data_IF_250230689917
#
_entry.id   IF_250230689917
#
_cell.length_a   1.000
_cell.length_b   1.000
_cell.length_c   1.000
_cell.angle_alpha   90.00
_cell.angle_beta   90.00
_cell.angle_gamma   90.00
#
_symmetry.space_group_name_H-M   'P 1'
#
loop_
_entity.id
_entity.type
_entity.pdbx_description
1 polymer ?
#
# COMPACT_ATOMS: atom_id res chain seq x y z
N UNK A 1 -2.13 27.70 4.69
CA UNK A 1 -0.84 27.22 5.42
C UNK A 1 -0.54 26.76 4.01
N UNK A 2 1.19 27.05 3.53
CA UNK A 2 1.71 26.34 2.47
C UNK A 2 1.78 24.69 2.45
N UNK A 3 1.13 24.16 1.63
CA UNK A 3 0.90 22.80 1.60
C UNK A 3 1.84 22.05 0.29
N UNK A 4 3.16 22.60 1.13
CA UNK A 4 4.10 22.41 -0.24
C UNK A 4 4.35 20.76 0.10
N UNK A 5 4.35 19.77 1.27
CA UNK A 5 4.46 18.65 0.99
C UNK A 5 3.91 17.51 0.42
N UNK A 6 4.57 16.97 -0.56
CA UNK A 6 5.16 15.80 -1.64
C UNK A 6 4.30 14.95 -0.60
N UNK A 7 3.24 14.41 -1.49
CA UNK A 7 2.60 12.76 -1.12
C UNK A 7 3.04 11.96 -2.48
N UNK A 8 3.51 10.88 -1.95
CA UNK A 8 3.50 10.09 -3.07
C UNK A 8 2.85 8.30 -2.75
N UNK A 9 1.78 8.16 -3.63
CA UNK A 9 0.69 7.36 -3.15
C UNK A 9 1.29 5.82 -4.16
N UNK A 10 1.82 4.67 -4.15
CA UNK A 10 2.69 3.63 -4.07
C UNK A 10 2.11 2.23 -4.41
N UNK A 11 0.48 2.36 -5.57
CA UNK A 11 0.12 1.20 -5.75
C UNK A 11 1.03 0.04 -6.05
N UNK A 12 0.93 -1.37 -6.21
CA UNK A 12 2.08 -2.17 -6.91
C UNK A 12 1.63 -3.51 -6.89
N UNK A 13 2.09 -4.62 -8.14
CA UNK A 13 1.49 -5.91 -7.82
C UNK A 13 2.80 -6.84 -7.07
N UNK A 14 2.33 -7.89 -6.68
CA UNK A 14 3.23 -8.68 -5.83
C UNK A 14 4.75 -9.10 -6.95
N UNK A 15 5.60 -9.22 -6.64
CA UNK A 15 7.01 -9.45 -7.14
C UNK A 15 7.62 -8.17 -7.84
N UNK A 16 6.60 -6.93 -7.86
CA UNK A 16 6.95 -6.17 -9.10
C UNK A 16 8.16 -5.26 -8.92
N UNK A 17 8.61 -5.29 -7.58
CA UNK A 17 10.29 -4.62 -7.01
C UNK A 17 9.25 -3.17 -6.05
N UNK A 18 7.33 -3.04 -6.52
CA UNK A 18 7.47 -1.76 -6.14
C UNK A 18 7.80 -0.91 -4.52
N UNK A 19 7.56 -1.98 -3.70
CA UNK A 19 7.96 -1.50 -2.49
C UNK A 19 9.29 -0.81 -2.46
N UNK A 20 10.33 -2.03 -3.01
CA UNK A 20 11.90 -1.78 -3.04
C UNK A 20 11.93 -0.01 -3.87
N UNK A 21 11.31 0.25 -5.12
CA UNK A 21 11.21 1.35 -5.85
C UNK A 21 10.59 2.42 -5.22
N UNK A 22 9.48 2.33 -4.33
CA UNK A 22 8.37 3.36 -3.28
C UNK A 22 9.73 3.82 -2.12
N UNK A 23 10.94 2.81 -1.80
CA UNK A 23 11.33 3.27 -0.46
C UNK A 23 12.66 3.45 -1.40
N UNK A 24 12.90 3.96 -2.66
CA UNK A 24 14.07 4.62 -2.91
C UNK A 24 13.38 5.78 -3.62
N UNK A 25 12.53 6.30 -3.48
CA UNK A 25 11.99 7.55 -4.37
C UNK A 25 11.94 7.83 -2.58
N UNK A 26 11.26 7.63 -1.77
CA UNK A 26 11.35 8.29 -0.59
C UNK A 26 12.54 8.83 0.30
N UNK A 27 14.03 7.75 -0.35
CA UNK A 27 14.99 8.34 0.09
C UNK A 27 15.56 9.37 -0.69
N UNK A 28 15.31 9.82 -1.87
CA UNK A 28 15.04 10.79 -3.06
C UNK A 28 15.01 11.58 -2.85
N UNK A 29 13.66 11.76 -2.48
CA UNK A 29 12.51 12.99 -2.09
C UNK A 29 12.59 12.97 -0.38
N UNK A 30 13.52 13.06 0.02
CA UNK A 30 13.64 12.88 1.82
C UNK A 30 12.48 12.79 2.56
N UNK A 31 11.45 11.94 1.56
CA UNK A 31 9.98 11.71 2.13
C UNK A 31 10.53 10.32 3.46
N UNK A 32 9.20 10.83 4.46
CA UNK A 32 8.59 9.47 5.11
C UNK A 32 8.25 8.08 4.83
N UNK A 33 8.61 7.33 4.64
CA UNK A 33 8.05 6.12 3.71
C UNK A 33 7.43 5.64 4.72
N UNK A 34 6.19 5.36 4.96
CA UNK A 34 4.95 4.35 4.92
C UNK A 34 4.48 2.97 4.19
N UNK A 35 4.88 1.79 4.69
CA UNK A 35 4.01 0.53 4.13
C UNK A 35 3.57 0.43 5.33
N UNK A 36 2.65 -1.00 4.97
CA UNK A 36 1.80 -1.68 6.03
C UNK A 36 2.34 -1.72 7.32
N UNK A 37 3.29 -1.97 7.84
CA UNK A 37 3.99 -2.28 9.07
C UNK A 37 4.03 -1.13 9.73
N UNK A 38 4.38 0.25 8.95
CA UNK A 38 5.07 1.84 9.31
C UNK A 38 3.11 2.17 9.97
N UNK A 39 2.31 2.06 8.70
CA UNK A 39 1.40 2.77 9.44
C UNK A 39 0.27 1.95 10.25
N UNK A 40 0.36 0.74 10.49
CA UNK A 40 0.59 -0.11 11.73
C UNK A 40 0.97 0.66 13.15
N UNK A 41 2.07 0.51 12.85
CA UNK A 41 2.97 1.31 13.84
C UNK A 41 2.20 2.63 14.11
N UNK A 42 2.48 3.86 13.43
CA UNK A 42 1.77 4.90 13.51
C UNK A 42 0.14 4.84 14.01
N UNK A 43 -0.47 3.98 13.53
CA UNK A 43 -1.83 3.98 14.21
C UNK A 43 -1.75 3.72 15.39
N UNK A 44 -0.86 2.88 16.37
CA UNK A 44 -0.77 2.31 17.63
C UNK A 44 -0.25 3.39 18.65
N UNK A 45 1.27 4.21 18.00
CA UNK A 45 1.65 5.16 18.71
C UNK A 45 0.42 6.62 18.73
N UNK A 46 -0.48 6.88 17.76
CA UNK A 46 -1.30 7.93 17.94
C UNK A 46 -2.39 8.03 18.74
N UNK A 47 -2.72 7.10 19.69
CA UNK A 47 -3.33 6.90 20.88
C UNK A 47 -4.94 6.33 19.92
N UNK A 48 -4.88 5.51 18.98
CA UNK A 48 -5.96 5.10 18.39
C UNK A 48 -6.67 4.00 18.78
N UNK A 49 -7.19 4.19 20.06
CA UNK A 49 -7.76 2.60 20.44
C UNK A 49 -6.52 1.68 21.17
N UNK A 50 -6.08 1.78 22.37
CA UNK A 50 -5.34 0.98 22.96
C UNK A 50 -5.64 -0.48 23.62
N UNK A 51 -7.07 -0.26 23.79
CA UNK A 51 -7.55 -1.33 24.03
C UNK A 51 -7.38 -2.73 23.06
N UNK A 52 -7.56 -1.95 21.70
CA UNK A 52 -7.71 -2.74 20.58
C UNK A 52 -6.24 -3.41 20.44
N UNK A 53 -5.39 -3.19 20.63
CA UNK A 53 -3.71 -3.29 20.39
C UNK A 53 -3.71 -4.56 21.94
N UNK A 54 -4.12 -4.15 22.61
CA UNK A 54 -4.38 -4.68 24.28
C UNK A 54 -4.48 -5.85 24.33
N UNK A 55 -5.97 -6.15 23.92
CA UNK A 55 -6.62 -7.19 23.48
C UNK A 55 -5.63 -8.40 22.50
N UNK A 56 -5.02 -8.37 21.91
CA UNK A 56 -4.22 -9.15 20.55
C UNK A 56 -2.45 -8.96 20.76
N UNK A 57 -2.20 -8.62 21.53
CA UNK A 57 -0.70 -8.75 21.88
C UNK A 57 -0.14 -10.12 22.22
N UNK A 58 -0.89 -10.89 22.96
CA UNK A 58 -1.31 -12.01 23.32
C UNK A 58 -0.28 -13.46 21.68
N UNK A 59 -1.56 -12.88 20.52
CA UNK A 59 -1.24 -13.28 19.53
C UNK A 59 -0.48 -12.78 18.61
N UNK A 60 0.77 -13.63 18.57
CA UNK A 60 1.30 -12.53 17.12
C UNK A 60 0.97 -13.43 15.86
N UNK A 61 -0.38 -13.26 15.90
CA UNK A 61 -0.51 -14.12 14.23
C UNK A 61 -1.79 -12.57 14.28
N UNK A 62 -2.24 -11.66 15.01
CA UNK A 62 -3.39 -10.65 14.89
C UNK A 62 -3.20 -9.78 14.33
N UNK A 63 -1.54 -8.65 14.22
CA UNK A 63 -1.16 -8.54 12.87
C UNK A 63 -1.56 -8.97 11.71
N UNK A 64 -1.02 -9.97 11.50
CA UNK A 64 -1.03 -10.87 10.42
C UNK A 64 -2.49 -11.45 9.58
N UNK A 65 -3.63 -11.32 10.86
CA UNK A 65 -4.70 -11.69 10.75
C UNK A 65 -5.18 -10.54 9.91
N UNK A 66 -5.20 -9.57 10.95
CA UNK A 66 -5.64 -8.16 9.99
C UNK A 66 -5.27 -7.58 9.25
N UNK A 67 -4.04 -7.87 8.52
CA UNK A 67 -3.28 -7.49 7.01
C UNK A 67 -3.42 -9.12 6.32
N UNK A 68 -3.63 -10.21 6.55
CA UNK A 68 -3.69 -11.17 5.70
C UNK A 68 -5.05 -11.92 5.78
N UNK A 69 -5.91 -11.50 6.56
CA UNK A 69 -7.61 -11.77 6.23
C UNK A 69 -7.84 -11.89 4.26
N UNK A 70 -7.92 -13.28 3.95
CA UNK A 70 -8.80 -13.44 3.10
C UNK A 70 -10.10 -13.00 3.26
N UNK A 71 -10.60 -12.22 2.52
CA UNK A 71 -12.08 -11.53 2.87
C UNK A 71 -12.95 -12.95 1.75
N UNK A 72 -13.09 -13.97 2.37
CA UNK A 72 -14.07 -14.75 1.67
C UNK A 72 -15.26 -14.01 2.13
N UNK A 73 -16.30 -13.48 1.22
CA UNK A 73 -17.62 -12.81 1.16
C UNK A 73 -18.22 -14.43 1.16
N UNK A 74 -18.15 -14.36 2.74
CA UNK A 74 -19.30 -15.36 3.98
C UNK A 74 -19.72 -14.87 4.72
N UNK A 75 -21.08 -14.73 4.46
CA UNK A 75 -21.89 -14.57 5.97
C UNK A 75 -21.47 -15.47 7.04
N UNK A 76 -20.77 -15.46 8.18
CA UNK A 76 -20.56 -15.76 9.53
C UNK A 76 -20.75 -15.13 9.80
N UNK A 77 -21.65 -14.81 11.25
CA UNK A 77 -22.17 -14.21 12.58
C UNK A 77 -20.97 -14.50 13.52
N UNK A 78 -20.33 -14.47 13.52
CA UNK A 78 -19.64 -15.35 14.65
C UNK A 78 -17.89 -13.80 15.05
N UNK A 79 -18.28 -12.96 13.67
CA UNK A 79 -17.35 -11.81 14.02
C UNK A 79 -17.68 -10.77 13.96
N UNK A 80 -19.04 -10.57 14.85
CA UNK A 80 -19.66 -9.55 15.41
C UNK A 80 -19.56 -9.60 16.48
N UNK A 81 -19.16 -10.11 17.43
CA UNK A 81 -18.45 -9.92 19.40
C UNK A 81 -17.47 -9.67 19.35
N UNK A 82 -16.74 -8.99 18.66
CA UNK A 82 -15.35 -8.25 19.06
C UNK A 82 -14.96 -6.70 18.84
N UNK A 83 -16.51 -6.32 18.20
CA UNK A 83 -16.09 -4.66 18.35
C UNK A 83 -15.64 -4.20 16.98
N UNK A 84 -14.65 -4.79 16.00
CA UNK A 84 -14.18 -4.52 14.89
C UNK A 84 -14.33 -4.90 13.70
N UNK A 85 -15.59 -3.95 13.06
CA UNK A 85 -15.71 -4.18 11.67
C UNK A 85 -14.64 -3.54 10.96
N UNK A 86 -14.33 -4.43 9.59
CA UNK A 86 -13.59 -3.54 8.95
C UNK A 86 -13.20 -2.43 8.55
N UNK A 87 -15.01 -1.40 8.68
CA UNK A 87 -15.24 0.11 8.30
C UNK A 87 -14.30 0.83 9.49
N UNK A 88 -14.22 0.04 10.84
CA UNK A 88 -13.29 0.72 11.66
C UNK A 88 -11.84 0.92 11.43
N UNK A 89 -11.25 -0.52 11.14
CA UNK A 89 -9.95 -0.72 10.50
C UNK A 89 -9.56 0.22 9.83
N UNK A 90 -10.26 0.44 8.41
CA UNK A 90 -9.90 1.31 7.61
C UNK A 90 -10.13 2.88 7.83
N UNK A 91 -11.15 2.94 8.94
CA UNK A 91 -10.93 4.02 9.57
C UNK A 91 -9.81 4.74 10.15
N UNK A 92 -9.27 4.02 11.04
CA UNK A 92 -8.04 3.82 11.82
C UNK A 92 -7.23 4.48 10.90
N UNK A 93 -6.63 3.33 10.16
CA UNK A 93 -5.82 3.63 8.92
C UNK A 93 -5.70 4.61 7.94
N UNK A 94 -7.08 5.77 7.24
CA UNK A 94 -7.26 6.86 7.02
C UNK A 94 -6.77 7.75 8.07
N UNK A 95 -7.16 7.96 9.12
CA UNK A 95 -7.00 8.71 10.14
C UNK A 95 -5.37 8.72 10.32
N UNK A 96 -4.34 7.60 10.86
CA UNK A 96 -3.20 7.52 10.23
C UNK A 96 -2.62 8.32 9.34
N UNK A 97 -3.04 7.82 8.22
CA UNK A 97 -2.36 8.37 6.84
C UNK A 97 -2.09 9.51 6.90
N UNK A 98 -4.03 10.53 6.60
CA UNK A 98 -3.53 12.16 7.60
C UNK A 98 -2.99 12.62 7.79
N UNK A 99 -2.80 12.12 9.04
CA UNK A 99 -1.89 12.47 10.51
C UNK A 99 -0.55 12.73 9.85
N UNK A 100 -0.04 11.78 8.94
CA UNK A 100 0.93 11.46 8.50
C UNK A 100 1.72 12.17 7.44
N UNK A 101 0.52 12.74 6.34
CA UNK A 101 0.21 13.61 5.31
C UNK A 101 0.22 14.81 6.29
N UNK A 102 0.13 14.96 7.32
CA UNK A 102 -0.25 16.93 7.38
C UNK A 102 1.36 17.03 7.92
N UNK A 103 1.80 16.30 8.79
CA UNK A 103 3.49 16.41 9.35
C UNK A 103 4.22 16.70 7.79
N UNK A 104 4.49 15.91 7.27
CA UNK A 104 5.64 15.90 5.91
C UNK A 104 5.21 14.89 5.08
N UNK A 105 6.05 15.24 4.10
CA UNK A 105 6.40 14.58 3.22
C UNK A 105 6.30 13.19 3.17
N UNK A 106 5.70 12.58 1.96
CA UNK A 106 5.25 11.07 2.48
C UNK A 106 5.36 9.91 1.66
N UNK A 107 5.97 8.64 0.80
CA UNK A 107 5.72 8.09 0.58
C UNK A 107 4.59 6.84 1.33
N UNK A 108 3.71 6.35 0.44
CA UNK A 108 2.82 5.96 1.25
C UNK A 108 2.37 4.23 0.13
N UNK A 109 2.95 2.85 0.72
CA UNK A 109 2.82 2.20 0.27
C UNK A 109 1.45 1.59 -0.22
N UNK A 110 0.02 1.19 -0.74
CA UNK A 110 -0.89 0.85 -0.74
C UNK A 110 -1.84 1.47 0.16
N UNK A 111 -2.98 0.35 0.68
CA UNK A 111 -3.81 0.93 1.55
C UNK A 111 -4.82 2.00 1.57
N UNK A 112 -5.45 2.28 -0.15
CA UNK A 112 -5.84 3.45 -0.24
C UNK A 112 -5.51 4.66 0.17
N UNK A 113 -4.85 5.07 0.08
CA UNK A 113 -3.85 6.41 0.33
C UNK A 113 -4.15 7.60 -0.77
N UNK A 114 -4.11 6.68 -1.62
CA UNK A 114 -4.71 7.73 -3.39
C UNK A 114 -6.08 8.13 -2.79
N UNK A 115 -7.17 7.05 -2.43
CA UNK A 115 -8.35 7.59 -1.94
C UNK A 115 -8.87 8.38 -0.87
N UNK A 116 -7.81 7.99 0.53
CA UNK A 116 -7.69 8.51 1.59
C UNK A 116 -7.34 10.47 1.46
N UNK A 117 -6.24 10.56 0.87
CA UNK A 117 -5.91 11.74 0.50
C UNK A 117 -6.23 12.45 -1.11
N UNK A 118 -7.18 11.99 -1.80
CA UNK A 118 -7.53 12.04 -3.21
C UNK A 118 -7.85 14.02 -3.12
N UNK A 119 -8.20 14.55 -2.51
CA UNK A 119 -8.27 16.36 -2.53
C UNK A 119 -6.85 16.52 -2.14
N UNK A 120 -5.83 15.84 -1.91
CA UNK A 120 -4.69 16.95 -1.47
C UNK A 120 -3.80 17.13 -3.36
N UNK A 121 -3.65 18.53 -3.38
CA UNK A 121 -3.78 18.72 -4.87
C UNK A 121 -2.17 17.98 -5.11
N UNK A 122 -0.99 17.74 -4.19
CA UNK A 122 0.26 17.41 -4.12
C UNK A 122 0.59 16.27 -3.77
N UNK A 123 -0.53 15.32 -4.50
CA UNK A 123 -0.50 14.03 -4.55
C UNK A 123 -0.29 13.31 -5.92
N UNK A 124 0.58 12.54 -6.00
CA UNK A 124 1.09 12.00 -7.16
C UNK A 124 1.26 10.39 -6.71
N UNK A 125 0.13 9.90 -7.81
CA UNK A 125 -0.75 8.75 -7.58
C UNK A 125 0.50 7.45 -8.67
N UNK A 126 1.29 6.29 -8.06
CA UNK A 126 1.74 5.65 -9.39
C UNK A 126 1.45 4.01 -9.40
N UNK A 127 1.24 3.31 -10.05
CA UNK A 127 1.00 2.15 -10.16
C UNK A 127 2.20 1.82 -10.49
N UNK A 128 2.63 0.44 -10.26
CA UNK A 128 4.18 -0.30 -10.86
C UNK A 128 3.69 -1.59 -10.72
N UNK A 129 3.82 -2.44 -12.04
CA UNK A 129 3.51 -3.38 -12.73
C UNK A 129 4.98 -4.20 -12.90
N UNK A 130 5.26 -5.59 -13.21
CA UNK A 130 5.99 -6.13 -13.97
C UNK A 130 5.38 -7.19 -14.44
N UNK A 131 6.47 -8.16 -15.68
CA UNK A 131 5.75 -9.56 -16.07
C UNK A 131 6.11 -10.38 -15.24
N UNK A 132 4.55 -11.04 -15.37
CA UNK A 132 4.41 -12.53 -14.51
C UNK A 132 5.68 -13.04 -14.34
N UNK A 133 6.47 -13.40 -15.39
CA UNK A 133 7.41 -14.54 -15.29
C UNK A 133 8.69 -13.87 -14.33
N UNK A 134 8.89 -12.55 -14.21
CA UNK A 134 10.06 -12.02 -13.25
C UNK A 134 9.24 -11.91 -12.11
N UNK A 135 7.93 -11.49 -11.50
CA UNK A 135 7.17 -11.38 -10.89
C UNK A 135 7.11 -12.86 -9.59
N UNK A 136 7.09 -13.74 -10.19
CA UNK A 136 7.21 -15.27 -10.11
C UNK A 136 8.96 -15.51 -9.64
N UNK A 137 10.14 -15.31 -10.16
CA UNK A 137 11.20 -15.21 -10.29
C UNK A 137 11.47 -14.66 -8.85
N UNK A 138 10.98 -13.26 -8.77
CA UNK A 138 11.24 -12.67 -7.89
C UNK A 138 10.60 -12.94 -6.40
N UNK A 139 9.65 -13.34 -6.47
CA UNK A 139 9.12 -14.15 -5.22
C UNK A 139 9.29 -15.12 -4.64
N UNK A 140 9.65 -16.25 -5.60
CA UNK A 140 10.97 -17.70 -5.19
C UNK A 140 12.14 -17.38 -4.65
N UNK A 141 12.49 -16.52 -4.97
CA UNK A 141 14.01 -16.17 -4.48
C UNK A 141 13.72 -15.90 -2.93
N UNK A 142 12.57 -14.77 -3.00
CA UNK A 142 11.92 -14.05 -1.86
C UNK A 142 11.82 -15.19 -0.73
N UNK A 143 10.74 -15.90 -0.87
CA UNK A 143 10.36 -17.02 -0.13
C UNK A 143 10.65 -18.38 -0.17
N UNK A 144 11.42 -18.11 -1.02
CA UNK A 144 11.98 -20.01 -0.95
C UNK A 144 11.28 -20.85 -1.52
N UNK A 145 10.46 -20.86 -2.38
CA UNK A 145 9.55 -21.66 -2.96
C UNK A 145 9.19 -21.95 -4.49
N UNK A 146 8.46 -22.68 -4.98
CA UNK A 146 8.80 -22.94 -6.14
C UNK A 146 7.75 -22.21 -7.22
N UNK A 147 7.85 -22.20 -8.74
CA UNK A 147 7.52 -21.33 -9.39
C UNK A 147 5.86 -21.44 -9.35
N UNK A 148 5.35 -22.61 -8.48
CA UNK A 148 3.42 -22.72 -9.01
C UNK A 148 3.43 -22.06 -7.37
N UNK A 149 3.87 -22.32 -6.25
CA UNK A 149 3.07 -21.58 -4.90
C UNK A 149 3.51 -20.39 -5.09
N UNK A 150 4.25 -19.90 -6.02
CA UNK A 150 4.72 -18.09 -5.79
C UNK A 150 3.71 -17.70 -6.85
N UNK A 151 3.21 -18.73 -8.07
CA UNK A 151 2.45 -18.06 -8.80
C UNK A 151 0.88 -17.91 -7.97
N UNK A 152 0.13 -18.57 -7.38
CA UNK A 152 -0.71 -19.29 -6.62
C UNK A 152 -0.51 -18.01 -5.57
N UNK A 153 0.54 -17.68 -4.47
CA UNK A 153 0.73 -16.51 -3.51
C UNK A 153 0.56 -15.35 -4.55
N UNK A 154 0.83 -15.07 -5.86
CA UNK A 154 0.25 -13.62 -6.77
C UNK A 154 -0.93 -13.72 -6.69
N UNK A 155 -1.30 -14.64 -6.78
CA UNK A 155 -3.03 -14.12 -7.80
C UNK A 155 -3.83 -14.53 -6.27
N UNK A 156 -3.82 -14.86 -5.37
CA UNK A 156 -3.91 -14.76 -3.86
C UNK A 156 -4.01 -13.20 -3.30
N UNK A 157 -2.91 -13.13 -3.18
CA UNK A 157 -2.53 -11.47 -2.67
C UNK A 157 -2.97 -10.53 -3.92
N UNK A 158 -3.07 -10.20 -4.96
CA UNK A 158 -3.25 -9.46 -5.87
C UNK A 158 -5.21 -9.50 -6.12
N UNK A 159 -5.87 -10.92 -5.52
CA UNK A 159 -7.35 -10.79 -5.36
C UNK A 159 -7.69 -10.01 -4.16
N UNK A 160 -6.72 -10.48 -3.20
CA UNK A 160 -6.98 -9.55 -1.94
C UNK A 160 -7.00 -8.23 -2.27
N UNK A 161 -6.14 -7.62 -2.37
CA UNK A 161 -5.19 -6.36 -2.65
C UNK A 161 -6.47 -5.67 -3.35
N UNK A 162 -6.71 -6.08 -5.00
CA UNK A 162 -7.88 -5.44 -5.54
C UNK A 162 -8.95 -5.42 -5.32
N UNK A 163 -9.83 -6.68 -4.14
CA UNK A 163 -10.87 -6.73 -3.34
C UNK A 163 -11.02 -5.53 -2.53
N UNK A 164 -9.77 -5.27 -2.02
CA UNK A 164 -9.66 -3.84 -0.67
C UNK A 164 -9.83 -2.87 -1.60
N UNK A 165 -9.22 -2.53 -2.75
CA UNK A 165 -9.11 -1.53 -3.20
C UNK A 165 -10.44 -0.78 -3.91
N UNK A 166 -10.55 -2.00 -4.76
CA UNK A 166 -12.49 -1.86 -5.39
C UNK A 166 -13.20 -1.27 -4.39
N UNK A 167 -13.45 -1.75 -3.44
CA UNK A 167 -14.34 -1.52 -2.72
C UNK A 167 -14.70 -0.17 -1.50
N UNK A 168 -13.27 0.24 -1.21
CA UNK A 168 -13.06 1.43 -0.57
C UNK A 168 -13.04 2.29 -1.58
N UNK A 169 -12.39 2.31 -2.58
CA UNK A 169 -12.02 3.69 -3.32
C UNK A 169 -12.41 3.65 -4.77
N UNK A 170 -13.57 3.09 -4.36
CA UNK A 170 -14.87 2.56 -6.15
C UNK A 170 -13.95 2.65 -7.32
N UNK A 171 -12.52 2.96 -7.27
CA UNK A 171 -11.44 2.58 -8.57
C UNK A 171 -11.61 1.59 -9.03
N UNK A 172 -10.79 1.05 -10.33
CA UNK A 172 -10.03 -0.64 -10.46
C UNK A 172 -8.76 -0.27 -10.19
N UNK A 173 -8.11 -1.83 -9.36
CA UNK A 173 -6.91 -1.38 -9.05
C UNK A 173 -5.99 -1.89 -10.56
N UNK A 174 -5.26 -1.25 -10.29
CA UNK A 174 -4.30 -1.68 -11.63
C UNK A 174 -4.43 -0.93 -12.70
N UNK A 175 -5.87 -0.63 -12.90
CA UNK A 175 -6.79 0.02 -14.24
C UNK A 175 -5.28 1.52 -14.37
N UNK A 176 -4.94 1.84 -15.21
CA UNK A 176 -4.37 3.43 -15.81
C UNK A 176 -4.53 4.37 -15.66
N UNK A 177 -6.59 4.32 -15.95
CA UNK A 177 -7.01 5.58 -15.31
C UNK A 177 -7.52 5.36 -14.04
N UNK A 178 -6.66 4.68 -13.19
CA UNK A 178 -6.82 4.87 -11.44
C UNK A 178 -5.28 5.52 -11.03
N UNK A 179 -4.48 5.83 -11.73
CA UNK A 179 -3.26 6.55 -11.47
C UNK A 179 -2.75 7.49 -12.22
N UNK A 180 -1.81 8.16 -11.79
CA UNK A 180 -1.30 9.33 -12.66
C UNK A 180 -0.27 8.97 -13.51
N UNK A 181 0.34 7.49 -12.96
CA UNK A 181 1.26 6.77 -14.16
C UNK A 181 0.98 5.39 -13.96
N UNK A 182 1.57 4.67 -14.69
CA UNK A 182 1.45 2.89 -14.64
C UNK A 182 2.62 2.76 -15.04
N UNK A 183 3.64 1.95 -14.67
CA UNK A 183 4.98 1.69 -14.99
C UNK A 183 5.25 0.13 -15.15
N UNK A 184 5.70 -0.74 -15.76
CA UNK A 184 6.30 -1.90 -15.97
C UNK A 184 7.71 -1.87 -15.71
N UNK A 185 8.32 -2.21 -14.53
CA UNK A 185 9.51 -2.14 -13.75
C UNK A 185 10.39 -3.22 -14.47
N UNK A 186 9.96 -4.12 -15.29
CA UNK A 186 10.53 -5.35 -15.94
C UNK A 186 10.80 -4.93 -17.42
N UNK A 187 10.71 -3.70 -18.30
CA UNK A 187 11.50 -2.80 -18.39
C UNK A 187 12.46 -2.27 -18.49
N UNK A 188 12.46 -1.96 -17.51
CA UNK A 188 13.71 -0.74 -16.95
C UNK A 188 14.55 -0.96 -15.84
N UNK A 189 14.21 -2.38 -15.17
CA UNK A 189 14.66 -2.76 -13.89
C UNK A 189 14.44 -1.52 -12.73
N UNK A 190 14.56 -2.23 -11.54
CA UNK A 190 14.35 -1.20 -10.14
C UNK A 190 14.89 0.58 -10.06
N UNK A 191 15.94 0.83 -11.16
CA UNK A 191 17.20 2.05 -10.92
C UNK A 191 16.36 3.18 -11.78
N UNK A 192 16.03 2.48 -13.15
CA UNK A 192 15.60 3.56 -14.24
C UNK A 192 14.11 3.57 -14.25
N UNK A 193 13.25 2.68 -13.32
CA UNK A 193 11.97 2.62 -12.88
C UNK A 193 11.98 3.78 -12.23
N UNK A 194 12.91 3.97 -10.97
CA UNK A 194 12.56 5.12 -9.71
C UNK A 194 13.43 6.39 -10.72
N UNK A 195 13.82 6.53 -11.44
CA UNK A 195 14.33 7.60 -12.33
C UNK A 195 13.18 8.04 -12.79
N UNK A 196 12.78 7.30 -14.04
CA UNK A 196 11.35 7.68 -14.26
C UNK A 196 10.39 8.46 -13.90
N UNK A 197 10.29 7.72 -12.61
CA UNK A 197 8.71 8.25 -11.82
C UNK A 197 9.67 9.89 -11.46
N UNK A 198 10.80 9.31 -10.23
CA UNK A 198 11.41 10.69 -10.07
C UNK A 198 10.74 12.24 -10.76
N UNK A 199 11.12 12.10 -12.09
CA UNK A 199 11.22 12.64 -13.76
C UNK A 199 10.17 12.98 -13.73
N UNK A 200 9.21 12.21 -13.28
CA UNK A 200 7.50 12.53 -14.03
C UNK A 200 7.14 13.11 -12.15
N UNK A 201 7.45 12.75 -11.05
CA UNK A 201 7.34 13.94 -10.25
C UNK A 201 7.53 15.04 -10.21
N UNK A 202 9.07 15.49 -9.99
CA UNK A 202 9.54 16.91 -10.84
C UNK A 202 8.75 17.95 -11.62
N UNK A 203 8.46 16.90 -13.07
CA UNK A 203 7.97 17.78 -13.80
C UNK A 203 6.16 18.58 -13.40
N UNK A 204 5.27 16.94 -12.66
CA UNK A 204 3.87 17.70 -12.04
C UNK A 204 3.99 18.42 -11.04
N UNK A 205 5.33 18.66 -10.24
CA UNK A 205 5.16 19.47 -9.09
C UNK A 205 5.96 20.60 -9.50
N UNK A 206 6.22 20.98 -10.47
CA UNK A 206 6.53 22.68 -11.23
C UNK A 206 5.47 22.79 -11.89
N UNK A 207 4.17 22.38 -11.98
CA UNK A 207 2.93 23.46 -12.59
C UNK A 207 2.50 23.93 -11.64
#
# INVERSE_FOLDING_TARGET
MNNDKLIISVGRQLGSGGRTIAKMLADEFGCKFYDREVLSLAAKESGFSPEFFEKNDERKGFLDQIFHMHVPFISDSSFYDNGLSQENLFRIQSDAIRKAADESSCVFVGRCADYVLRDNPNMVTVFITADLADRISNVCKRRNCSAEEARKLIEDKESTRSSYYNYYSGKTWGASASYDLCVNASRLGAECTKEFIAEFIRRRMKR
#
